data_IF_475683796060
#
_entry.id   IF_475683796060
#
_cell.length_a   1.000
_cell.length_b   1.000
_cell.length_c   1.000
_cell.angle_alpha   90.00
_cell.angle_beta   90.00
_cell.angle_gamma   90.00
#
_symmetry.space_group_name_H-M   'P 1'
#
loop_
_entity.id
_entity.type
_entity.pdbx_description
1 polymer ?
#
# COMPACT_ATOMS: atom_id res chain seq x y z
N UNK A 1 26.76 14.61 2.10
CA UNK A 1 25.69 13.51 1.69
C UNK A 1 24.27 13.80 2.37
N UNK A 2 23.75 13.42 0.58
CA UNK A 2 22.15 13.66 0.96
C UNK A 2 21.70 12.52 1.72
N UNK A 3 21.48 12.16 2.95
CA UNK A 3 20.95 11.05 3.36
C UNK A 3 19.99 10.75 2.66
N UNK A 4 19.67 9.59 1.65
CA UNK A 4 18.67 9.19 0.89
C UNK A 4 17.55 8.61 1.73
N UNK A 5 16.03 9.49 2.01
CA UNK A 5 15.05 9.27 2.92
C UNK A 5 14.46 8.17 2.31
N UNK A 6 14.68 6.81 3.52
CA UNK A 6 14.19 5.75 3.46
C UNK A 6 12.52 5.51 3.58
N UNK A 7 12.21 5.03 2.51
CA UNK A 7 10.23 5.21 2.41
C UNK A 7 9.84 4.18 1.56
N UNK A 8 8.74 3.93 1.78
CA UNK A 8 8.08 2.37 1.09
C UNK A 8 6.21 3.40 1.06
N UNK A 9 5.99 2.74 -0.16
CA UNK A 9 4.04 2.53 0.28
C UNK A 9 3.76 1.59 0.03
N UNK A 10 3.17 1.22 1.36
CA UNK A 10 1.82 -0.34 0.94
C UNK A 10 0.49 0.69 0.50
N UNK A 11 0.14 -0.39 -1.25
CA UNK A 11 -0.75 0.46 -2.21
C UNK A 11 -0.63 -1.45 -2.79
N UNK A 12 -2.04 -1.81 -3.24
CA UNK A 12 -2.51 -2.51 -4.19
C UNK A 12 -2.68 -1.90 -5.21
N UNK A 13 -2.23 -2.82 -6.13
CA UNK A 13 -2.53 -2.21 -8.22
C UNK A 13 -2.16 -3.76 -8.47
N UNK A 14 -3.26 -3.35 -9.78
CA UNK A 14 -3.38 -5.30 -10.20
C UNK A 14 -1.92 -5.90 -10.58
N UNK A 15 -1.74 -6.76 -10.45
CA UNK A 15 -1.03 -7.58 -10.58
C UNK A 15 0.95 -6.70 -10.51
N UNK A 16 0.56 -6.59 -9.08
CA UNK A 16 1.91 -5.55 -8.60
C UNK A 16 2.50 -6.47 -7.39
N UNK A 17 3.07 -5.78 -6.53
CA UNK A 17 3.74 -6.47 -5.98
C UNK A 17 3.11 -5.85 -4.26
N UNK A 18 2.47 -5.58 -4.00
CA UNK A 18 1.67 -4.53 -3.27
C UNK A 18 2.67 -3.54 -2.16
N UNK A 19 4.20 -3.27 -2.88
CA UNK A 19 5.20 -2.65 -2.01
C UNK A 19 5.58 -1.78 -2.98
N UNK A 20 5.85 -0.55 -2.79
CA UNK A 20 5.89 0.75 -3.76
C UNK A 20 7.10 1.44 -3.24
N UNK A 21 7.39 2.73 -4.38
CA UNK A 21 8.36 3.44 -4.08
C UNK A 21 7.57 4.75 -3.32
N UNK A 22 8.19 5.40 -2.40
CA UNK A 22 7.60 6.30 -1.76
C UNK A 22 7.49 7.69 -2.66
N UNK A 23 8.70 7.92 -4.15
CA UNK A 23 8.85 9.11 -4.28
C UNK A 23 7.94 10.21 -4.70
N UNK A 24 6.79 9.56 -4.70
CA UNK A 24 5.83 10.36 -5.77
C UNK A 24 5.57 11.23 -4.57
N UNK A 25 5.64 10.96 -3.09
CA UNK A 25 5.09 11.45 -2.05
C UNK A 25 6.31 12.40 -1.13
N UNK A 26 7.58 11.50 -1.29
CA UNK A 26 8.56 11.97 -0.18
C UNK A 26 10.06 11.98 -1.47
N UNK A 27 9.93 13.28 -2.17
CA UNK A 27 10.80 13.68 -2.87
C UNK A 27 12.72 13.02 -2.56
N UNK A 28 13.02 12.65 -3.42
CA UNK A 28 14.64 12.27 -2.99
C UNK A 28 14.47 10.85 -1.89
N UNK A 29 13.20 10.35 -1.78
CA UNK A 29 13.50 8.97 -1.32
C UNK A 29 13.57 7.89 -2.29
N UNK A 30 13.98 6.22 -1.40
CA UNK A 30 14.63 5.10 -2.17
C UNK A 30 14.04 3.99 -0.97
N UNK A 31 13.75 3.32 -2.05
CA UNK A 31 13.42 1.81 -1.30
C UNK A 31 15.26 1.01 -1.10
N UNK A 32 15.94 1.67 -1.74
CA UNK A 32 17.60 0.63 -1.65
C UNK A 32 17.44 -0.19 -0.50
N UNK A 33 17.88 -1.42 -0.07
CA UNK A 33 17.75 -2.18 1.06
C UNK A 33 16.76 -2.65 1.89
N UNK A 34 15.65 -2.27 1.04
CA UNK A 34 14.49 -2.42 2.01
C UNK A 34 14.15 -4.30 1.88
N UNK A 35 13.43 -4.16 3.01
CA UNK A 35 13.80 -6.00 3.16
C UNK A 35 12.76 -6.15 4.62
N UNK A 36 11.66 -6.82 4.78
CA UNK A 36 11.18 -7.43 5.97
C UNK A 36 10.98 -9.03 5.52
N UNK A 37 10.76 -9.58 7.02
CA UNK A 37 10.43 -11.05 6.81
C UNK A 37 9.58 -11.86 6.13
N UNK A 38 10.27 -13.06 5.58
CA UNK A 38 9.52 -13.88 4.29
C UNK A 38 8.14 -14.01 5.01
N UNK A 39 7.85 -14.56 5.94
CA UNK A 39 6.52 -14.49 6.64
C UNK A 39 5.70 -13.13 6.33
N UNK A 40 6.17 -11.61 6.78
CA UNK A 40 5.62 -10.33 6.40
C UNK A 40 5.52 -10.34 4.72
N UNK A 41 6.17 -10.46 4.02
CA UNK A 41 6.10 -10.44 2.86
C UNK A 41 4.94 -11.77 1.89
N UNK A 42 4.89 -12.69 2.65
CA UNK A 42 4.25 -13.79 1.96
C UNK A 42 2.41 -13.14 2.20
N UNK A 43 2.43 -12.34 3.33
CA UNK A 43 1.27 -11.87 3.75
C UNK A 43 0.96 -10.76 2.71
N UNK A 44 1.97 -10.07 2.43
CA UNK A 44 1.43 -8.61 1.32
C UNK A 44 1.30 -9.45 -0.07
N UNK A 45 2.27 -10.18 -0.29
CA UNK A 45 1.50 -11.15 -1.89
C UNK A 45 0.32 -11.43 -1.60
N UNK A 46 -0.26 -12.35 -0.30
CA UNK A 46 -1.50 -12.98 0.24
C UNK A 46 -2.51 -11.29 -0.26
N UNK A 47 -2.01 -11.10 0.49
CA UNK A 47 -2.89 -9.31 0.73
C UNK A 47 -3.59 -8.93 -1.39
N UNK A 48 -2.02 -8.79 -2.08
CA UNK A 48 -2.00 -8.55 -3.47
C UNK A 48 -2.62 -9.43 -4.12
N UNK A 49 -2.68 -10.49 -3.87
CA UNK A 49 -3.27 -11.59 -5.21
C UNK A 49 -4.88 -11.69 -4.40
N UNK A 50 -5.16 -11.03 -2.82
CA UNK A 50 -6.87 -11.04 -2.93
C UNK A 50 -7.09 -9.80 -3.44
N UNK A 51 -6.64 -8.38 -3.78
CA UNK A 51 -6.65 -7.35 -4.44
C UNK A 51 -7.08 -8.13 -5.94
N UNK A 52 -6.26 -8.81 -6.32
CA UNK A 52 -6.15 -9.31 -8.06
C UNK A 52 -7.10 -10.05 -8.73
N UNK A 53 -8.18 -10.62 -7.20
CA UNK A 53 -8.76 -11.81 -7.15
C UNK A 53 -10.59 -10.96 -7.82
N UNK A 54 -10.16 -9.41 -7.00
CA UNK A 54 -11.60 -8.44 -8.09
C UNK A 54 -11.86 -8.77 -9.15
N UNK A 55 -11.23 -8.23 -10.32
CA UNK A 55 -11.13 -9.09 -11.42
C UNK A 55 -11.97 -10.02 -12.31
N UNK A 56 -12.86 -10.56 -12.54
CA UNK A 56 -13.65 -11.72 -12.64
C UNK A 56 -13.58 -11.05 -13.98
N UNK A 57 -13.85 -12.46 -14.81
CA UNK A 57 -14.31 -12.80 -16.12
C UNK A 57 -15.79 -11.69 -16.27
N UNK A 58 -16.00 -11.29 -16.38
CA UNK A 58 -17.10 -10.08 -16.50
C UNK A 58 -17.03 -8.50 -16.27
N UNK A 59 -16.01 -8.31 -15.16
CA UNK A 59 -15.67 -7.19 -14.59
C UNK A 59 -15.56 -7.30 -13.12
N UNK A 60 -15.06 -5.80 -12.09
CA UNK A 60 -14.90 -6.14 -10.96
C UNK A 60 -16.28 -7.06 -9.81
N UNK A 61 -16.09 -8.08 -9.14
CA UNK A 61 -16.81 -8.45 -8.20
C UNK A 61 -17.39 -7.66 -7.06
N UNK A 62 -18.40 -7.40 -7.39
CA UNK A 62 -19.72 -6.50 -6.69
C UNK A 62 -19.40 -6.96 -4.95
N UNK A 63 -18.95 -8.50 -4.43
CA UNK A 63 -19.44 -9.17 -3.22
C UNK A 63 -17.64 -8.85 -2.77
N UNK A 64 -17.17 -8.24 -3.48
CA UNK A 64 -15.56 -8.05 -3.02
C UNK A 64 -15.48 -7.28 -1.77
N UNK A 65 -14.72 -7.80 -0.43
CA UNK A 65 -14.82 -7.16 0.81
C UNK A 65 -14.13 -5.83 1.17
N UNK A 66 -14.18 -4.71 0.80
CA UNK A 66 -13.24 -4.16 0.69
C UNK A 66 -12.91 -2.97 1.85
N UNK A 67 -13.88 -3.12 2.93
CA UNK A 67 -13.34 -2.74 4.31
C UNK A 67 -12.47 -4.12 5.10
N UNK A 68 -12.96 -5.43 4.60
CA UNK A 68 -11.49 -6.33 5.02
C UNK A 68 -10.64 -5.71 4.53
N UNK A 69 -10.85 -5.65 3.53
CA UNK A 69 -9.18 -5.18 2.95
C UNK A 69 -8.60 -4.41 3.11
N UNK A 70 -9.36 -3.10 3.56
CA UNK A 70 -8.44 -1.81 3.44
C UNK A 70 -7.71 -2.05 4.77
N UNK A 71 -8.83 -2.44 5.85
CA UNK A 71 -7.98 -3.30 7.43
C UNK A 71 -7.12 -4.40 7.38
N UNK A 72 -7.15 -4.81 6.83
CA UNK A 72 -5.64 -5.81 6.14
C UNK A 72 -4.73 -5.42 5.61
N UNK A 73 -4.82 -4.39 4.74
CA UNK A 73 -3.78 -3.56 4.06
C UNK A 73 -3.11 -2.24 4.98
N UNK A 74 -3.85 -1.67 6.05
CA UNK A 74 -3.36 -1.27 7.35
C UNK A 74 -2.75 -1.72 8.09
N UNK A 75 -3.32 -2.98 8.71
CA UNK A 75 -2.79 -3.83 9.26
C UNK A 75 -0.97 -4.90 8.52
N UNK A 76 -1.21 -4.43 7.55
CA UNK A 76 0.76 -5.00 6.95
C UNK A 76 1.24 -4.05 7.09
N UNK A 77 0.75 -2.48 6.41
CA UNK A 77 1.82 -1.33 6.79
C UNK A 77 2.20 -0.96 8.55
N UNK A 78 1.39 -1.40 9.18
CA UNK A 78 1.80 -1.54 10.44
C UNK A 78 2.61 -2.42 11.00
N UNK A 79 2.80 -3.28 10.51
CA UNK A 79 3.64 -4.77 10.44
C UNK A 79 5.47 -4.34 9.62
N UNK A 80 4.99 -3.80 8.62
CA UNK A 80 6.43 -3.39 7.63
C UNK A 80 6.88 -2.04 9.17
N UNK A 81 5.86 -1.26 9.60
CA UNK A 81 6.68 0.01 9.90
C UNK A 81 7.03 -0.79 11.42
N UNK A 82 6.74 -1.39 12.03
CA UNK A 82 7.56 -2.60 13.15
C UNK A 82 8.64 -3.35 13.00
N UNK A 83 8.68 -3.43 11.68
CA UNK A 83 10.08 -4.51 11.17
C UNK A 83 11.13 -3.24 10.92
N UNK A 84 10.74 -2.50 10.37
CA UNK A 84 11.05 -1.16 9.54
C UNK A 84 11.03 0.18 10.59
N UNK A 85 11.65 0.33 11.38
CA UNK A 85 11.31 1.66 12.70
C UNK A 85 11.67 2.69 12.02
N UNK A 86 13.09 2.75 11.43
CA UNK A 86 13.61 3.87 10.93
C UNK A 86 13.14 4.35 9.77
N UNK A 87 11.92 3.64 8.85
CA UNK A 87 11.89 3.82 7.46
C UNK A 87 10.69 4.56 7.69
N UNK A 88 10.13 5.57 6.60
CA UNK A 88 9.35 6.09 6.50
C UNK A 88 7.98 4.98 5.98
N UNK A 89 6.65 4.74 6.48
CA UNK A 89 5.93 3.48 5.92
C UNK A 89 4.38 4.53 5.26
N UNK A 90 4.32 4.18 4.23
CA UNK A 90 2.93 4.82 3.78
C UNK A 90 2.07 3.90 3.18
N UNK A 91 0.82 3.97 3.81
CA UNK A 91 -0.28 3.20 3.34
C UNK A 91 -1.26 4.19 2.20
N UNK A 92 -1.70 3.52 1.30
CA UNK A 92 -2.75 3.99 0.27
C UNK A 92 -4.31 2.92 1.07
N UNK A 93 -5.50 3.89 1.07
CA UNK A 93 -6.27 3.62 1.75
C UNK A 93 -7.28 3.07 0.39
N UNK A 94 -7.94 1.87 -0.32
CA UNK A 94 -8.76 1.93 -1.30
C UNK A 94 -10.09 2.57 -0.82
N UNK A 95 -10.34 2.42 0.14
CA UNK A 95 -12.22 3.53 0.74
C UNK A 95 -11.65 4.98 0.21
N UNK A 96 -10.92 5.42 0.61
CA UNK A 96 -10.63 7.03 0.66
C UNK A 96 -10.23 7.13 -0.96
N UNK A 97 -9.33 6.15 -1.41
CA UNK A 97 -9.06 6.32 -3.05
C UNK A 97 -10.59 6.23 -4.00
N UNK A 98 -11.18 4.90 -3.74
CA UNK A 98 -12.96 5.20 -4.60
C UNK A 98 -13.52 6.38 -4.23
N UNK A 99 -13.39 6.81 -2.63
CA UNK A 99 -14.26 8.08 -2.23
C UNK A 99 -13.87 9.49 -3.27
N UNK A 100 -12.22 9.97 -3.44
CA UNK A 100 -11.50 10.91 -4.15
C UNK A 100 -11.94 10.62 -5.49
N UNK A 101 -12.30 9.09 -6.20
CA UNK A 101 -12.37 9.19 -7.64
C UNK A 101 -13.62 9.36 -7.73
N UNK A 102 -14.84 9.67 -6.98
CA UNK A 102 -16.07 9.17 -7.43
C UNK A 102 -16.86 11.36 -6.93
N UNK A 103 -15.91 11.58 -6.43
CA UNK A 103 -15.68 13.13 -6.15
C UNK A 103 -15.46 14.15 -6.24
N UNK A 104 -14.41 13.82 -7.90
CA UNK A 104 -13.29 14.50 -8.22
C UNK A 104 -12.13 15.10 -7.31
N UNK A 105 -11.79 14.33 -6.17
CA UNK A 105 -10.77 15.54 -5.22
C UNK A 105 -9.50 15.23 -6.04
N UNK A 106 -9.19 16.56 -5.96
CA UNK A 106 -7.62 16.44 -6.24
C UNK A 106 -6.67 16.15 -5.18
N UNK A 107 -5.51 16.01 -5.29
CA UNK A 107 -4.13 15.68 -3.92
C UNK A 107 -4.54 14.30 -4.11
N UNK A 108 -3.95 13.65 -2.93
CA UNK A 108 -3.63 12.40 -2.43
C UNK A 108 -4.08 12.33 -1.05
N UNK A 109 -5.32 12.78 -0.70
CA UNK A 109 -6.03 12.45 0.67
C UNK A 109 -6.00 10.48 1.30
N UNK A 110 -6.27 9.84 0.24
CA UNK A 110 -6.17 8.41 0.51
C UNK A 110 -4.63 7.72 0.80
N UNK A 111 -3.81 8.62 0.97
CA UNK A 111 -2.11 7.73 1.71
C UNK A 111 -2.51 8.58 2.92
N UNK A 112 -1.78 7.68 4.13
CA UNK A 112 -1.46 7.97 5.38
C UNK A 112 -0.64 7.19 5.58
N UNK A 113 0.48 8.07 6.30
CA UNK A 113 1.56 7.87 7.34
C UNK A 113 1.81 7.11 8.62
N UNK A 114 2.29 6.05 8.34
CA UNK A 114 2.40 4.69 9.18
C UNK A 114 3.23 5.44 10.63
N UNK A 115 2.96 5.65 12.14
CA UNK A 115 3.66 5.81 13.03
C UNK A 115 3.89 4.45 13.99
#
# INVERSE_FOLDING_TARGET
>A
MDETIKAVRIMADFCADGVWSASSYIPGSTMEGFRVSEALWGRVQDWQAWHDSQIRCGGEDPDFDLVGFVREGYALARAVKAELPDWIVLYSDEILLNYAIENDIEGTPWTVEIT
#
